data_IF_043372484202
#
_entry.id   IF_043372484202
#
_cell.length_a   1.000
_cell.length_b   1.000
_cell.length_c   1.000
_cell.angle_alpha   90.00
_cell.angle_beta   90.00
_cell.angle_gamma   90.00
#
_symmetry.space_group_name_H-M   'P 1'
#
loop_
_entity.id
_entity.type
_entity.pdbx_description
1 polymer ?
#
# COMPACT_ATOMS: atom_id res chain seq x y z
N UNK A 1 18.71 20.89 7.77
CA UNK A 1 17.73 20.95 7.75
C UNK A 1 16.59 20.34 7.94
N UNK A 2 15.41 20.37 7.32
CA UNK A 2 14.21 19.84 7.56
C UNK A 2 13.90 19.20 6.27
N UNK A 3 14.66 19.04 5.01
CA UNK A 3 14.67 18.42 4.09
C UNK A 3 15.59 17.29 3.91
N UNK A 4 16.08 16.78 5.35
CA UNK A 4 16.33 15.58 5.35
C UNK A 4 15.97 14.15 5.16
N UNK A 5 16.29 12.86 5.18
CA UNK A 5 15.83 11.94 4.74
C UNK A 5 14.95 11.11 5.77
N UNK A 6 15.04 11.39 6.94
CA UNK A 6 14.10 10.81 8.12
C UNK A 6 13.20 10.52 8.31
N UNK A 7 12.15 11.79 7.88
CA UNK A 7 10.84 11.46 7.83
C UNK A 7 10.67 10.59 6.59
N UNK A 8 11.39 10.45 5.72
CA UNK A 8 10.70 9.50 4.54
C UNK A 8 10.67 7.83 4.78
N UNK A 9 11.84 7.87 5.67
CA UNK A 9 12.11 6.66 6.49
C UNK A 9 11.30 6.27 7.50
N UNK A 10 10.60 7.27 8.20
CA UNK A 10 9.09 6.87 9.24
C UNK A 10 8.19 6.57 8.58
N UNK A 11 8.17 7.32 7.38
CA UNK A 11 6.76 7.10 6.02
C UNK A 11 6.64 5.92 5.40
N UNK A 12 8.14 5.25 5.71
CA UNK A 12 8.36 4.03 4.68
C UNK A 12 8.11 2.97 5.99
N UNK A 13 8.46 3.44 7.31
CA UNK A 13 8.17 2.49 8.69
C UNK A 13 6.41 1.79 8.74
N UNK A 14 6.09 3.14 8.62
CA UNK A 14 4.34 3.18 8.89
C UNK A 14 3.74 2.40 7.59
N UNK A 15 4.13 2.89 6.35
CA UNK A 15 3.54 1.99 5.41
C UNK A 15 4.09 0.41 5.49
N UNK A 16 4.90 -0.25 6.18
CA UNK A 16 4.97 -1.43 6.12
C UNK A 16 4.46 -1.70 7.44
N UNK A 17 4.40 -0.84 8.02
CA UNK A 17 3.25 -1.58 9.24
C UNK A 17 1.77 -1.49 8.62
N UNK A 18 0.99 -0.56 8.20
CA UNK A 18 -0.20 -1.39 7.44
C UNK A 18 -0.25 -2.11 6.71
N UNK A 19 0.61 -2.37 5.55
CA UNK A 19 0.97 -3.53 4.64
C UNK A 19 0.79 -4.95 5.77
N UNK A 20 1.66 -5.03 6.72
CA UNK A 20 1.83 -5.95 7.64
C UNK A 20 0.29 -6.30 8.46
N UNK A 21 -0.40 -5.05 8.52
CA UNK A 21 -1.49 -5.25 9.65
C UNK A 21 -2.77 -5.64 8.52
N UNK A 22 -2.47 -5.21 6.95
CA UNK A 22 -3.82 -5.63 6.12
C UNK A 22 -3.13 -6.82 5.56
N UNK A 23 -2.17 -7.80 5.49
CA UNK A 23 -1.56 -8.98 5.25
C UNK A 23 -2.39 -9.79 6.01
N UNK A 24 -2.49 -9.56 7.69
CA UNK A 24 -2.85 -10.78 8.69
C UNK A 24 -4.25 -10.42 8.55
N UNK A 25 -5.05 -8.90 8.45
CA UNK A 25 -6.37 -8.87 8.29
C UNK A 25 -7.22 -9.62 7.49
N UNK A 26 -6.00 -10.00 5.84
CA UNK A 26 -6.98 -10.15 4.84
C UNK A 26 -7.02 -11.50 4.97
N UNK A 27 -5.81 -12.07 5.94
CA UNK A 27 -6.07 -13.91 5.51
C UNK A 27 -6.88 -14.03 6.42
N UNK A 28 -7.67 -13.31 7.49
CA UNK A 28 -8.34 -13.31 8.56
C UNK A 28 -9.59 -13.70 7.52
N UNK A 29 -9.68 -12.75 7.11
CA UNK A 29 -10.83 -11.80 6.29
C UNK A 29 -11.39 -13.15 5.15
N UNK A 30 -10.22 -13.55 4.69
CA UNK A 30 -10.31 -15.00 3.30
C UNK A 30 -10.95 -16.12 4.48
N UNK A 31 -10.25 -16.40 5.54
CA UNK A 31 -10.68 -17.92 5.87
C UNK A 31 -12.04 -17.04 6.64
N UNK A 32 -12.87 -16.57 7.01
CA UNK A 32 -13.74 -16.32 7.64
C UNK A 32 -14.77 -16.03 6.55
N UNK A 33 -14.30 -15.05 5.37
CA UNK A 33 -14.89 -14.80 4.17
C UNK A 33 -15.90 -13.82 4.93
N UNK A 34 -15.73 -13.21 5.71
CA UNK A 34 -16.75 -11.78 6.42
C UNK A 34 -16.51 -10.46 5.93
N UNK A 35 -17.59 -10.21 5.03
CA UNK A 35 -17.78 -9.39 4.21
C UNK A 35 -17.13 -8.10 5.18
N UNK A 36 -18.10 -8.18 6.39
CA UNK A 36 -17.87 -6.79 6.85
C UNK A 36 -16.56 -6.30 7.39
N UNK A 37 -15.66 -7.44 7.89
CA UNK A 37 -14.28 -7.11 7.97
C UNK A 37 -13.04 -6.66 6.68
N UNK A 38 -13.72 -7.24 5.44
CA UNK A 38 -13.09 -7.18 3.93
C UNK A 38 -13.42 -5.25 4.00
N UNK A 39 -15.04 -5.48 3.93
CA UNK A 39 -15.22 -3.64 4.25
C UNK A 39 -14.20 -2.78 4.69
N UNK A 40 -14.55 -3.26 5.88
CA UNK A 40 -13.09 -2.48 7.01
C UNK A 40 -11.75 -2.21 6.50
N UNK A 41 -11.38 -3.34 6.03
CA UNK A 41 -10.00 -3.68 5.65
C UNK A 41 -9.52 -2.47 4.50
N UNK A 42 -11.14 -2.20 3.51
CA UNK A 42 -10.73 -1.47 2.08
C UNK A 42 -10.51 0.04 2.35
N UNK A 43 -11.36 0.35 3.67
CA UNK A 43 -11.04 1.41 4.07
C UNK A 43 -9.47 1.89 4.58
N UNK A 44 -9.03 3.29 3.56
CA UNK A 44 -7.87 3.40 4.44
C UNK A 44 -6.48 2.67 3.67
N UNK A 45 -7.07 2.34 2.83
CA UNK A 45 -5.63 1.23 1.39
C UNK A 45 -5.01 2.23 1.43
N UNK A 46 -6.00 2.95 0.60
CA UNK A 46 -4.96 4.38 -0.73
C UNK A 46 -4.31 5.26 0.72
N UNK A 47 -5.00 5.37 1.33
CA UNK A 47 -4.40 6.59 2.91
C UNK A 47 -3.21 6.50 3.26
N UNK A 48 -3.24 4.94 3.56
CA UNK A 48 -2.06 4.74 4.53
C UNK A 48 -1.06 3.70 3.60
N UNK A 49 -1.64 2.90 2.36
CA UNK A 49 -0.75 2.29 1.47
C UNK A 49 -0.32 3.12 0.36
N UNK A 50 -1.29 2.77 -0.59
CA UNK A 50 -1.26 3.13 -1.95
C UNK A 50 -0.74 4.80 -2.24
N UNK A 51 -1.63 5.73 -1.42
CA UNK A 51 -1.22 7.17 -1.75
C UNK A 51 0.11 7.24 -0.89
N UNK A 52 0.17 6.63 -0.09
CA UNK A 52 1.17 6.98 1.36
C UNK A 52 2.41 6.31 0.18
N UNK A 53 2.60 5.69 -0.25
CA UNK A 53 3.59 5.36 -1.10
C UNK A 53 3.80 6.15 -1.95
N UNK A 54 2.73 6.72 -2.62
CA UNK A 54 3.14 7.46 -3.68
C UNK A 54 3.76 8.96 -3.57
N UNK A 55 3.46 9.24 -2.16
CA UNK A 55 3.94 10.63 -1.42
C UNK A 55 5.24 10.69 -1.64
N UNK A 56 5.56 9.48 -0.82
CA UNK A 56 7.37 9.38 -0.32
C UNK A 56 7.93 9.11 -1.76
N UNK A 57 7.18 8.51 -3.07
CA UNK A 57 8.18 8.64 -4.29
C UNK A 57 8.22 10.06 -5.09
N UNK A 58 6.94 10.32 -4.89
CA UNK A 58 7.23 11.97 -5.47
C UNK A 58 7.59 12.92 -4.61
N UNK A 59 7.74 13.14 -3.22
CA UNK A 59 8.21 13.68 -2.70
C UNK A 59 9.95 13.39 -3.00
N UNK A 60 10.88 12.18 -3.21
CA UNK A 60 11.81 12.29 -3.94
C UNK A 60 11.89 12.77 -5.39
N UNK A 61 11.08 12.78 -6.35
CA UNK A 61 11.11 13.45 -7.61
C UNK A 61 11.22 14.69 -7.37
N UNK A 62 10.81 15.51 -6.74
CA UNK A 62 10.71 16.59 -6.69
C UNK A 62 12.02 17.27 -6.58
N UNK A 63 12.91 16.29 -5.99
CA UNK A 63 14.49 16.69 -6.34
C UNK A 63 14.76 17.68 -4.65
N UNK A 64 14.09 17.97 -3.63
CA UNK A 64 14.23 18.38 -2.67
C UNK A 64 14.85 18.07 -1.14
N UNK A 65 15.03 16.56 -1.51
CA UNK A 65 15.98 16.24 -0.72
C UNK A 65 17.03 15.68 -0.57
N UNK A 66 17.74 16.22 0.63
CA UNK A 66 19.26 15.43 0.83
C UNK A 66 19.38 13.76 0.99
N UNK A 67 19.77 13.47 0.13
CA UNK A 67 20.16 11.65 -0.23
C UNK A 67 21.79 11.69 0.41
N UNK A 68 22.04 10.80 0.67
CA UNK A 68 23.78 10.36 1.16
C UNK A 68 23.94 9.83 -0.56
N UNK A 69 23.10 9.25 -1.16
CA UNK A 69 23.69 8.71 -2.59
C UNK A 69 22.63 8.43 -3.31
N UNK A 70 22.28 8.55 -4.59
CA UNK A 70 21.47 8.23 -5.65
C UNK A 70 20.83 6.64 -5.17
N UNK A 71 21.97 5.84 -4.73
CA UNK A 71 21.58 4.36 -4.21
C UNK A 71 20.59 4.52 -3.37
N UNK A 72 21.03 5.55 -2.58
CA UNK A 72 19.82 5.74 -1.25
C UNK A 72 18.15 5.83 -1.94
N UNK A 73 18.34 6.75 -2.55
CA UNK A 73 16.77 7.45 -3.23
C UNK A 73 16.26 6.68 -4.06
N UNK A 74 17.35 5.61 -4.86
CA UNK A 74 16.57 4.63 -5.59
C UNK A 74 15.80 3.83 -4.87
N UNK A 75 16.83 3.35 -3.76
CA UNK A 75 16.23 2.08 -2.31
C UNK A 75 14.88 2.63 -2.23
N UNK A 76 14.91 3.90 -1.85
CA UNK A 76 14.17 4.30 -1.22
C UNK A 76 12.67 3.78 -1.96
N UNK A 77 12.54 4.78 -3.18
CA UNK A 77 11.69 4.75 -3.95
C UNK A 77 11.38 3.39 -4.47
N UNK A 78 12.03 2.63 -4.85
CA UNK A 78 11.82 1.37 -4.94
C UNK A 78 11.05 0.40 -3.89
N UNK A 79 11.67 0.48 -2.84
CA UNK A 79 10.66 -0.05 -1.60
C UNK A 79 9.49 0.63 -1.72
N UNK A 80 9.41 1.90 -1.50
CA UNK A 80 7.75 2.12 -1.34
C UNK A 80 6.91 2.26 -2.51
N UNK A 81 7.25 1.55 -4.12
CA UNK A 81 6.60 0.93 -4.87
C UNK A 81 6.07 -0.81 -4.63
N UNK A 82 7.28 -1.25 -3.84
CA UNK A 82 7.05 -2.64 -3.54
C UNK A 82 6.49 -2.88 -2.96
N UNK A 83 5.83 -1.93 -1.62
CA UNK A 83 4.69 -2.09 -0.49
C UNK A 83 3.59 -1.84 -1.34
N UNK A 84 3.30 -0.68 -2.07
CA UNK A 84 2.38 -0.17 -2.55
C UNK A 84 1.44 -1.18 -3.45
N UNK A 85 2.93 -2.17 -4.31
CA UNK A 85 2.52 -3.61 -4.93
C UNK A 85 1.81 -4.81 -3.71
N UNK A 86 2.02 -4.92 -3.13
CA UNK A 86 2.04 -5.53 -2.53
C UNK A 86 0.68 -5.06 -1.53
N UNK A 87 0.83 -3.90 -1.13
CA UNK A 87 -0.84 -3.40 -1.21
C UNK A 87 -1.94 -3.32 -1.87
N UNK A 88 -1.69 -3.42 -2.87
CA UNK A 88 -2.76 -3.33 -4.23
C UNK A 88 -3.23 -4.72 -4.31
N UNK A 89 -2.23 -5.74 -4.45
CA UNK A 89 -2.36 -7.26 -4.60
C UNK A 89 -3.83 -7.79 -3.20
N UNK A 90 -3.40 -7.12 -2.02
CA UNK A 90 -4.05 -7.37 -0.95
C UNK A 90 -5.23 -6.35 -0.97
N UNK A 91 -5.55 -5.30 -1.52
CA UNK A 91 -6.79 -4.50 -1.95
C UNK A 91 -7.68 -5.65 -2.51
N UNK A 92 -6.90 -6.12 -4.11
CA UNK A 92 -7.54 -7.03 -4.94
C UNK A 92 -8.41 -8.16 -4.21
N UNK A 93 -7.39 -8.69 -3.28
CA UNK A 93 -8.00 -10.03 -2.92
C UNK A 93 -9.16 -9.47 -1.99
N UNK A 94 -8.93 -8.32 -0.92
CA UNK A 94 -10.25 -8.30 -0.07
C UNK A 94 -11.38 -7.97 -0.74
N UNK A 95 -11.18 -7.16 -1.80
CA UNK A 95 -12.36 -6.23 -3.08
C UNK A 95 -13.23 -8.17 -3.59
N UNK A 96 -12.64 -9.03 -3.49
CA UNK A 96 -12.91 -10.35 -4.22
C UNK A 96 -14.11 -11.00 -2.90
N UNK A 97 -14.13 -10.63 -1.47
CA UNK A 97 -14.56 -11.04 -0.48
C UNK A 97 -16.19 -10.38 -1.04
N UNK A 98 -15.92 -8.98 -0.78
CA UNK A 98 -16.68 -8.08 -0.93
C UNK A 98 -17.96 -8.41 -1.95
N UNK A 99 -17.00 -8.47 -3.45
CA UNK A 99 -17.39 -8.60 -5.16
C UNK A 99 -17.50 -9.97 -5.12
N UNK A 100 -18.15 -10.68 -5.31
CA UNK A 100 -17.38 -12.59 -5.55
C UNK A 100 -17.37 -12.36 -6.76
N UNK A 101 -16.57 -13.16 -7.20
CA UNK A 101 -15.65 -13.34 -8.45
C UNK A 101 -16.69 -13.57 -9.71
N UNK A 102 -17.78 -14.02 -9.49
CA UNK A 102 -18.87 -14.41 -10.68
C UNK A 102 -19.62 -13.13 -10.89
N UNK A 103 -19.81 -11.89 -9.82
CA UNK A 103 -20.09 -10.52 -10.26
C UNK A 103 -19.47 -10.27 -10.74
N UNK A 104 -17.81 -10.43 -10.44
CA UNK A 104 -16.79 -9.45 -11.54
C UNK A 104 -16.98 -9.86 -12.59
N UNK A 105 -16.45 -10.90 -12.72
CA UNK A 105 -16.39 -11.58 -14.17
C UNK A 105 -17.27 -11.05 -14.79
N UNK A 106 -18.27 -11.42 -14.35
CA UNK A 106 -19.38 -10.84 -15.26
C UNK A 106 -19.44 -9.66 -16.05
N UNK A 107 -18.56 -8.48 -14.80
CA UNK A 107 -18.53 -7.16 -15.57
C UNK A 107 -17.76 -7.10 -16.34
N UNK A 108 -16.70 -7.98 -16.08
CA UNK A 108 -15.20 -7.70 -16.59
C UNK A 108 -15.18 -8.32 -18.28
N UNK A 109 -16.41 -9.17 -17.97
CA UNK A 109 -16.69 -9.69 -19.90
C UNK A 109 -17.58 -9.20 -20.79
N UNK A 110 -18.25 -8.21 -20.19
CA UNK A 110 -19.19 -7.58 -21.05
C UNK A 110 -19.03 -6.20 -21.05
#
# INVERSE_FOLDING_TARGET
DALNTKHLHKDLYDIEKAVKERFDHTIDAVKTQDVKIARNLLKGFKEKVTGASDRVVNNIIAGDLEFESGSEAAAIALYARYLKRIGSHLKNITTTIVNPIDTIGYKVKK
#
